data_IF_919014991835
#
_entry.id   IF_919014991835
#
_cell.length_a   1.000
_cell.length_b   1.000
_cell.length_c   1.000
_cell.angle_alpha   90.00
_cell.angle_beta   90.00
_cell.angle_gamma   90.00
#
_symmetry.space_group_name_H-M   'P 1'
#
loop_
_entity.id
_entity.type
_entity.pdbx_description
1 polymer ?
#
# COMPACT_ATOMS: atom_id res chain seq x y z
N UNK A 1 -10.83 5.77 3.07
CA UNK A 1 -11.33 6.45 1.71
C UNK A 1 -12.69 7.69 1.94
N UNK A 2 -12.93 7.86 2.83
CA UNK A 2 -13.82 9.49 3.39
C UNK A 2 -12.93 11.29 3.32
N UNK A 3 -11.72 10.71 3.57
CA UNK A 3 -10.96 12.35 3.82
C UNK A 3 -10.84 12.91 2.73
N UNK A 4 -10.33 12.57 1.50
CA UNK A 4 -10.73 12.80 0.41
C UNK A 4 -12.21 13.74 0.00
N UNK A 5 -13.04 13.35 0.25
CA UNK A 5 -14.80 13.87 0.04
C UNK A 5 -15.02 14.12 1.25
N UNK A 6 -14.48 14.82 2.20
CA UNK A 6 -14.72 16.07 3.28
C UNK A 6 -14.05 17.10 2.98
N UNK A 7 -12.53 17.27 1.63
CA UNK A 7 -11.88 17.85 1.13
C UNK A 7 -13.35 18.97 0.21
N UNK A 8 -14.14 18.02 -0.50
CA UNK A 8 -15.10 18.82 -1.02
C UNK A 8 -16.32 19.85 -0.28
N UNK A 9 -15.92 19.63 1.16
CA UNK A 9 -16.98 20.32 1.87
C UNK A 9 -16.29 21.25 2.42
N UNK A 10 -14.78 21.29 2.99
CA UNK A 10 -13.89 22.31 3.23
C UNK A 10 -14.04 23.45 2.37
N UNK A 11 -14.62 25.04 3.49
CA UNK A 11 -14.60 26.13 2.96
C UNK A 11 -13.54 26.64 2.93
N UNK A 12 -12.41 26.41 3.15
CA UNK A 12 -11.07 26.95 3.38
C UNK A 12 -10.41 27.08 1.97
N UNK A 13 -10.74 26.12 1.19
CA UNK A 13 -9.68 25.36 -0.14
C UNK A 13 -11.25 24.62 -0.87
N UNK A 14 -11.53 25.52 -1.93
CA UNK A 14 -12.29 24.89 -2.68
C UNK A 14 -11.60 24.39 -4.18
N UNK A 15 -12.19 22.76 -3.99
CA UNK A 15 -11.53 22.44 -4.81
C UNK A 15 -12.71 21.71 -5.72
N UNK A 16 -12.80 21.76 -6.79
CA UNK A 16 -13.10 21.45 -7.99
C UNK A 16 -13.13 19.68 -8.48
N UNK A 17 -14.29 19.10 -8.36
CA UNK A 17 -14.19 18.06 -9.07
C UNK A 17 -13.09 17.19 -10.11
N UNK A 18 -12.90 18.14 -11.15
CA UNK A 18 -12.04 17.55 -11.77
C UNK A 18 -10.51 17.91 -11.10
N UNK A 19 -10.08 18.51 -10.32
CA UNK A 19 -9.03 18.51 -9.47
C UNK A 19 -8.73 17.57 -8.51
N UNK A 20 -9.62 16.69 -8.01
CA UNK A 20 -9.88 15.45 -7.00
C UNK A 20 -9.57 14.69 -7.92
N UNK A 21 -10.14 14.68 -9.11
CA UNK A 21 -9.85 13.01 -10.12
C UNK A 21 -8.67 13.28 -10.94
N UNK A 22 -8.20 14.20 -11.33
CA UNK A 22 -6.98 14.40 -12.22
C UNK A 22 -5.88 14.92 -11.00
N UNK A 23 -5.22 13.58 -10.97
CA UNK A 23 -3.64 13.59 -10.44
C UNK A 23 -3.03 14.93 -11.16
N UNK A 24 -2.45 15.86 -10.27
CA UNK A 24 -1.51 17.21 -10.27
C UNK A 24 -1.84 18.06 -11.09
N UNK A 25 -3.06 18.26 -11.04
CA UNK A 25 -3.79 19.75 -11.57
C UNK A 25 -4.47 20.77 -10.41
N UNK A 26 -4.00 20.54 -9.49
CA UNK A 26 -4.19 21.29 -8.20
C UNK A 26 -3.41 22.93 -8.60
N UNK A 27 -4.33 23.79 -8.33
CA UNK A 27 -3.48 25.16 -8.58
C UNK A 27 -2.44 25.05 -7.16
N UNK A 28 -2.32 24.75 -6.29
CA UNK A 28 -1.54 24.58 -5.08
C UNK A 28 -1.14 23.37 -4.43
N UNK A 29 0.09 23.36 -4.48
CA UNK A 29 0.93 21.79 -4.06
C UNK A 29 0.23 20.95 -5.27
N UNK A 30 0.78 21.00 -6.11
CA UNK A 30 0.12 20.06 -7.34
C UNK A 30 0.46 18.72 -7.34
N UNK A 31 1.95 18.54 -6.67
CA UNK A 31 2.82 17.32 -6.31
C UNK A 31 2.15 16.70 -4.99
N UNK A 32 1.96 16.90 -3.83
CA UNK A 32 1.46 16.45 -2.78
C UNK A 32 -0.02 16.17 -3.22
N UNK A 33 -0.53 16.83 -4.06
CA UNK A 33 -2.02 16.55 -4.00
C UNK A 33 -2.20 15.26 -4.89
N UNK A 34 -1.70 15.11 -6.36
CA UNK A 34 -1.26 14.55 -6.93
C UNK A 34 -1.05 12.98 -6.26
N UNK A 35 0.12 13.02 -5.42
CA UNK A 35 0.70 11.31 -4.68
C UNK A 35 -0.82 11.52 -4.02
N UNK A 36 -1.60 11.79 -3.40
CA UNK A 36 -3.19 11.33 -2.46
C UNK A 36 -3.89 10.89 -3.34
N UNK A 37 -4.41 11.50 -5.06
CA UNK A 37 -5.30 10.81 -5.97
C UNK A 37 -4.80 9.43 -6.39
N UNK A 38 -3.31 9.52 -6.52
CA UNK A 38 -2.91 8.64 -7.06
C UNK A 38 -2.48 7.25 -5.72
N UNK A 39 -2.40 7.29 -4.88
CA UNK A 39 -2.60 6.54 -3.41
C UNK A 39 -4.11 5.78 -3.38
N UNK A 40 -4.88 7.13 -3.87
CA UNK A 40 -6.48 6.77 -3.59
C UNK A 40 -6.83 5.56 -4.71
N UNK A 41 -6.49 5.96 -5.78
CA UNK A 41 -6.99 4.88 -7.10
C UNK A 41 -6.28 3.20 -7.24
N UNK A 42 -4.53 3.85 -6.08
CA UNK A 42 -4.13 2.34 -5.99
C UNK A 42 -4.65 1.73 -5.08
N UNK A 43 -5.09 2.03 -3.82
CA UNK A 43 -6.10 1.33 -2.98
C UNK A 43 -7.26 0.92 -3.68
N UNK A 44 -7.97 1.28 -4.12
CA UNK A 44 -9.32 1.02 -4.91
C UNK A 44 -8.97 -0.63 -5.89
N UNK A 45 -7.54 0.40 -6.95
CA UNK A 45 -7.51 -0.63 -7.67
C UNK A 45 -7.19 -2.20 -6.54
N UNK A 46 -6.46 -2.32 -5.50
CA UNK A 46 -5.81 -3.57 -4.63
C UNK A 46 -7.31 -3.54 -4.35
N UNK A 47 -8.01 -2.90 -3.47
CA UNK A 47 -9.69 -3.79 -2.82
C UNK A 47 -10.28 -4.81 -3.97
N UNK A 48 -10.30 -4.10 -5.31
CA UNK A 48 -10.74 -5.01 -6.76
C UNK A 48 -10.18 -6.40 -6.48
N UNK A 49 -8.73 -5.72 -6.55
CA UNK A 49 -8.14 -7.55 -6.86
C UNK A 49 -7.89 -7.83 -6.05
N UNK A 50 -8.26 -7.50 -4.88
CA UNK A 50 -8.39 -8.68 -3.24
C UNK A 50 -9.63 -9.14 -2.99
N UNK A 51 -10.67 -8.83 -3.52
CA UNK A 51 -11.81 -8.97 -3.66
C UNK A 51 -12.23 -9.84 -4.96
N UNK A 52 -11.60 -9.51 -6.06
CA UNK A 52 -11.36 -10.99 -7.16
C UNK A 52 -10.44 -11.82 -6.96
N UNK A 53 -9.50 -12.10 -5.93
CA UNK A 53 -8.85 -13.18 -5.63
C UNK A 53 -8.78 -14.39 -6.00
N UNK A 54 -10.37 -15.03 -6.06
CA UNK A 54 -10.73 -16.02 -5.82
C UNK A 54 -10.66 -16.74 -7.44
N UNK A 55 -10.30 -15.31 -8.44
CA UNK A 55 -11.31 -15.40 -10.07
C UNK A 55 -9.77 -15.40 -10.52
N UNK A 56 -8.59 -15.45 -9.51
CA UNK A 56 -7.18 -15.10 -10.26
C UNK A 56 -6.19 -15.73 -9.99
N UNK A 57 -4.91 -16.11 -10.66
CA UNK A 57 -3.78 -16.76 -10.37
C UNK A 57 -3.16 -15.93 -8.74
N UNK A 58 -2.81 -17.08 -7.57
CA UNK A 58 -2.41 -16.24 -6.74
C UNK A 58 -1.36 -15.65 -7.08
N UNK A 59 -0.29 -15.74 -8.22
CA UNK A 59 1.11 -15.48 -8.16
C UNK A 59 0.90 -13.89 -8.98
N UNK A 60 -0.30 -13.70 -9.26
CA UNK A 60 -0.56 -12.18 -10.34
C UNK A 60 -1.18 -11.71 -9.09
N UNK A 61 -2.48 -12.35 -8.35
CA UNK A 61 -2.39 -11.25 -7.10
C UNK A 61 -1.98 -11.29 -5.88
N UNK A 62 -0.92 -11.73 -5.78
CA UNK A 62 0.17 -11.58 -5.00
C UNK A 62 1.26 -10.38 -5.67
N UNK A 63 1.55 -10.38 -6.62
CA UNK A 63 2.33 -9.13 -7.35
C UNK A 63 1.12 -7.72 -7.13
N UNK A 64 0.12 -7.57 -7.65
CA UNK A 64 -0.97 -6.73 -7.57
C UNK A 64 -0.92 -6.24 -6.03
N UNK A 65 -0.69 -7.29 -4.92
CA UNK A 65 -0.68 -6.71 -3.61
C UNK A 65 0.64 -6.27 -3.15
N UNK A 66 1.63 -6.55 -3.57
CA UNK A 66 2.92 -5.93 -3.42
C UNK A 66 2.79 -4.60 -3.71
N UNK A 67 1.94 -3.75 -4.24
CA UNK A 67 1.91 -2.44 -4.81
C UNK A 67 1.33 -1.73 -3.77
N UNK A 68 0.70 -2.56 -2.94
CA UNK A 68 0.09 -2.02 -1.71
C UNK A 68 1.48 -1.14 -0.73
N UNK A 69 2.43 -1.81 -0.88
CA UNK A 69 3.24 -1.45 0.35
C UNK A 69 4.17 0.17 -0.77
N UNK A 70 4.22 0.05 -1.66
CA UNK A 70 4.59 1.62 -2.06
C UNK A 70 3.59 2.57 -2.22
N UNK A 71 2.16 2.24 -2.50
CA UNK A 71 1.37 3.43 -2.14
C UNK A 71 1.11 3.53 -0.58
N UNK A 72 1.21 2.58 0.09
CA UNK A 72 1.77 3.03 1.70
C UNK A 72 2.66 3.93 1.81
N UNK A 73 3.53 4.05 1.31
CA UNK A 73 4.91 5.20 1.54
C UNK A 73 4.40 6.21 0.85
N UNK A 74 3.76 6.17 -0.12
CA UNK A 74 3.02 7.84 -1.13
C UNK A 74 1.90 7.95 -0.24
N UNK A 75 0.92 6.95 0.42
CA UNK A 75 0.19 7.33 1.37
C UNK A 75 0.53 8.02 2.59
N UNK A 76 1.55 7.75 3.84
CA UNK A 76 2.89 8.20 4.08
C UNK A 76 3.38 9.65 3.93
N UNK A 77 4.08 9.60 2.71
CA UNK A 77 4.92 10.81 2.37
C UNK A 77 3.36 12.33 2.34
N UNK A 78 2.45 11.54 1.45
CA UNK A 78 1.44 12.87 1.50
C UNK A 78 0.53 13.47 3.23
N UNK A 79 0.59 12.02 4.00
CA UNK A 79 0.59 12.98 5.38
C UNK A 79 1.22 13.29 6.25
N UNK A 80 2.36 12.75 5.91
CA UNK A 80 3.39 13.64 6.91
C UNK A 80 3.71 15.27 6.04
N UNK A 81 3.76 15.04 4.64
CA UNK A 81 3.93 16.73 4.18
C UNK A 81 2.85 17.80 3.78
N UNK A 82 1.16 17.04 3.97
CA UNK A 82 0.56 17.31 3.96
C UNK A 82 -0.58 17.93 4.85
N UNK A 83 -0.02 16.86 6.64
CA UNK A 83 -1.01 17.58 7.37
C UNK A 83 0.23 18.54 8.15
N UNK A 84 -0.89 19.71 8.52
CA UNK A 84 -0.48 20.43 9.28
C UNK A 84 -0.35 20.08 10.97
N UNK A 85 -0.83 19.10 11.47
CA UNK A 85 -0.09 18.09 12.72
C UNK A 85 0.59 17.62 12.84
N UNK A 86 1.35 17.24 11.23
CA UNK A 86 2.58 16.34 11.27
C UNK A 86 3.90 16.83 12.76
N UNK A 87 3.50 18.35 13.01
CA UNK A 87 4.60 18.90 13.81
C UNK A 87 4.54 18.27 15.52
N UNK A 88 2.85 17.62 15.79
CA UNK A 88 2.71 17.07 16.78
C UNK A 88 3.27 16.19 17.23
N UNK A 89 4.00 15.93 18.36
CA UNK A 89 5.08 14.65 17.96
C UNK A 89 4.15 13.11 18.16
N UNK A 90 2.91 13.19 19.05
CA UNK A 90 1.62 12.60 19.05
C UNK A 90 1.67 11.83 18.02
N UNK A 91 1.25 12.79 16.38
CA UNK A 91 0.78 12.10 15.11
C UNK A 91 2.26 11.60 14.50
N UNK A 92 3.03 12.47 14.66
CA UNK A 92 4.49 11.64 14.22
C UNK A 92 4.73 10.83 14.91
N UNK A 93 4.50 10.38 16.32
CA UNK A 93 4.81 8.93 16.68
C UNK A 93 4.05 7.89 15.85
N UNK A 94 2.46 7.95 15.61
CA UNK A 94 1.63 7.30 15.47
C UNK A 94 2.26 7.19 13.54
N UNK A 95 2.67 7.94 13.10
CA UNK A 95 3.06 7.52 11.66
C UNK A 95 4.50 6.77 12.24
N UNK A 96 5.57 6.75 12.77
CA UNK A 96 6.51 5.70 13.33
C UNK A 96 5.95 4.37 13.34
N UNK A 97 5.33 4.14 14.41
CA UNK A 97 4.44 2.98 15.12
C UNK A 97 4.31 2.35 13.67
N UNK A 98 3.22 2.91 12.74
CA UNK A 98 2.40 2.35 11.75
C UNK A 98 3.62 1.81 10.55
N UNK A 99 4.42 2.85 10.81
CA UNK A 99 5.32 2.39 9.46
C UNK A 99 6.32 0.98 9.74
N UNK A 100 6.83 1.16 11.09
CA UNK A 100 7.87 -0.26 11.36
C UNK A 100 6.61 -1.59 11.74
N UNK A 101 5.32 -1.15 12.32
CA UNK A 101 4.46 -2.41 11.91
C UNK A 101 4.55 -3.00 10.85
N UNK A 102 4.19 -2.00 9.47
CA UNK A 102 4.14 -2.73 8.16
C UNK A 102 5.31 -3.47 7.76
N UNK A 103 6.09 -2.80 7.94
CA UNK A 103 8.01 -2.69 7.79
C UNK A 103 7.86 -4.49 8.40
N UNK A 104 7.55 -4.35 9.70
CA UNK A 104 7.64 -6.18 10.20
C UNK A 104 6.92 -6.87 9.80
N UNK A 105 5.58 -7.03 9.38
CA UNK A 105 5.04 -7.45 8.52
C UNK A 105 5.31 -7.95 7.49
N UNK A 106 5.96 -7.04 6.66
CA UNK A 106 6.29 -7.00 5.13
C UNK A 106 7.41 -8.26 5.16
N UNK A 107 7.97 -8.06 6.12
CA UNK A 107 9.96 -9.03 6.20
C UNK A 107 9.48 -10.43 6.95
N UNK A 108 8.12 -10.25 8.02
CA UNK A 108 7.52 -11.43 8.27
C UNK A 108 6.54 -12.34 6.92
N UNK A 109 6.18 -11.66 6.32
CA UNK A 109 5.47 -12.39 4.92
C UNK A 109 6.68 -13.07 4.18
N UNK A 110 7.68 -12.28 3.59
CA UNK A 110 9.26 -12.70 3.19
C UNK A 110 9.68 -13.98 3.26
N UNK A 111 9.81 -14.12 4.57
CA UNK A 111 10.21 -15.17 5.24
C UNK A 111 9.51 -16.19 5.53
N UNK A 112 8.13 -16.40 5.58
CA UNK A 112 7.30 -17.30 5.67
C UNK A 112 7.08 -18.05 4.35
N UNK A 113 7.04 -17.22 3.27
CA UNK A 113 7.23 -17.71 2.34
C UNK A 113 8.81 -18.12 1.40
N UNK A 114 9.34 -17.73 1.84
CA UNK A 114 10.83 -18.52 1.83
C UNK A 114 10.92 -19.67 2.44
N UNK A 115 10.13 -19.99 3.71
CA UNK A 115 10.62 -21.41 4.29
C UNK A 115 9.83 -22.65 3.89
N UNK A 116 8.21 -21.97 3.58
CA UNK A 116 7.58 -22.83 2.82
C UNK A 116 8.31 -23.64 1.56
N UNK A 117 8.90 -22.80 0.67
CA UNK A 117 9.42 -23.47 -0.32
C UNK A 117 10.81 -23.98 -0.27
N UNK A 118 11.75 -23.33 0.79
CA UNK A 118 13.13 -24.33 0.89
C UNK A 118 12.15 -25.91 1.65
N UNK A 119 11.42 -25.61 2.63
CA UNK A 119 10.97 -26.45 2.75
C UNK A 119 10.08 -28.07 1.77
N UNK A 120 9.48 -27.34 0.65
CA UNK A 120 9.31 -27.85 -0.32
C UNK A 120 10.28 -28.71 -0.95
N UNK A 121 11.01 -27.65 -1.71
CA UNK A 121 12.34 -27.92 -2.04
C UNK A 121 13.58 -29.29 -1.22
N UNK A 122 13.42 -29.12 0.09
CA UNK A 122 13.99 -30.13 1.12
C UNK A 122 13.66 -31.67 1.03
N UNK A 123 11.95 -31.69 1.04
CA UNK A 123 11.45 -32.97 1.01
C UNK A 123 11.62 -33.34 -0.90
N UNK A 124 11.00 -32.47 -1.64
CA UNK A 124 11.56 -33.29 -2.98
C UNK A 124 12.74 -33.96 -3.87
N UNK A 125 14.18 -32.99 -2.91
CA UNK A 125 15.08 -33.40 -2.95
C UNK A 125 15.38 -35.18 -2.17
N UNK A 126 14.83 -35.03 -0.82
CA UNK A 126 15.10 -36.44 -0.56
C UNK A 126 14.12 -37.56 -0.97
N UNK A 127 12.83 -37.32 -1.41
CA UNK A 127 11.95 -38.42 -2.73
C UNK A 127 13.05 -38.77 -3.74
N UNK A 128 13.58 -38.08 -4.46
CA UNK A 128 14.59 -38.08 -5.17
C UNK A 128 16.00 -39.23 -4.86
N UNK A 129 16.68 -38.93 -3.89
CA UNK A 129 17.50 -40.24 -3.65
C UNK A 129 17.39 -41.27 -3.33
N UNK A 130 15.92 -40.87 -2.45
CA UNK A 130 15.41 -42.63 -2.31
C UNK A 130 14.59 -43.67 -3.15
N UNK A 131 14.54 -42.96 -4.35
CA UNK A 131 14.26 -43.72 -5.60
C UNK A 131 15.44 -44.18 -6.55
N UNK A 132 16.55 -43.86 -6.26
CA UNK A 132 17.81 -44.15 -6.94
C UNK A 132 18.54 -44.86 -5.60
N UNK A 133 17.98 -45.55 -5.05
CA UNK A 133 18.60 -46.80 -4.15
C UNK A 133 17.24 -48.08 -4.06
#
# INVERSE_FOLDING_TARGET
MLHPLLLIIDPYVPFSWMQLLIPFTAPKEPFLYGLGTLTLYGLLFILITTDLKNKMPVKLWRSFHLIAYVLFLLALTHGIMGGTDASNIVIFSMYVVTFVVVLALMIAQIHMVSAIKNKALRNQKVTERGLHR
#
